data_IF_424976280788
#
_entry.id   IF_424976280788
#
_cell.length_a   1.000
_cell.length_b   1.000
_cell.length_c   1.000
_cell.angle_alpha   90.00
_cell.angle_beta   90.00
_cell.angle_gamma   90.00
#
_symmetry.space_group_name_H-M   'P 1'
#
loop_
_entity.id
_entity.type
_entity.pdbx_description
1 polymer ?
#
# COMPACT_ATOMS: atom_id res chain seq x y z
N UNK A 1 15.62 -12.67 -22.96
CA UNK A 1 15.56 -14.11 -22.26
C UNK A 1 14.45 -14.56 -22.42
N UNK A 2 14.06 -16.07 -22.39
CA UNK A 2 12.56 -16.51 -22.03
C UNK A 2 12.85 -17.18 -20.65
N UNK A 3 11.84 -16.97 -19.71
CA UNK A 3 12.01 -18.72 -18.53
C UNK A 3 10.44 -19.35 -19.08
N UNK A 4 11.31 -20.38 -19.52
CA UNK A 4 10.50 -21.62 -19.75
C UNK A 4 9.97 -22.17 -18.69
N UNK A 5 8.90 -22.85 -18.50
CA UNK A 5 7.98 -23.47 -17.73
C UNK A 5 7.88 -24.88 -18.54
N UNK A 6 6.21 -25.84 -17.91
CA UNK A 6 6.25 -26.88 -19.06
C UNK A 6 5.26 -26.59 -19.95
N UNK A 7 4.85 -25.04 -19.69
CA UNK A 7 3.17 -25.13 -20.18
C UNK A 7 2.99 -23.12 -20.31
N UNK A 8 3.68 -22.77 -19.67
CA UNK A 8 3.73 -21.62 -19.43
C UNK A 8 5.50 -21.01 -19.73
N UNK A 9 5.49 -19.48 -20.40
CA UNK A 9 6.66 -18.96 -20.58
C UNK A 9 6.61 -17.50 -19.50
N UNK A 10 7.41 -16.67 -19.60
CA UNK A 10 7.57 -15.07 -19.44
C UNK A 10 8.51 -15.07 -20.19
N UNK A 11 8.69 -13.62 -20.47
CA UNK A 11 10.07 -13.06 -21.34
C UNK A 11 10.65 -11.87 -20.01
N UNK A 12 12.23 -11.77 -19.76
CA UNK A 12 13.10 -11.40 -19.01
C UNK A 12 14.05 -10.92 -19.65
N UNK A 13 14.44 -9.35 -18.93
CA UNK A 13 15.26 -8.67 -19.56
C UNK A 13 16.34 -9.17 -20.04
N UNK A 14 17.40 -9.05 -21.03
CA UNK A 14 18.97 -9.94 -21.26
C UNK A 14 19.48 -9.11 -20.10
N UNK A 15 20.50 -10.26 -19.70
CA UNK A 15 21.39 -10.34 -18.49
C UNK A 15 21.16 -10.62 -17.35
N UNK A 16 19.67 -11.06 -17.10
CA UNK A 16 19.41 -11.71 -15.79
C UNK A 16 19.99 -13.46 -15.84
N UNK A 17 20.42 -13.81 -14.60
CA UNK A 17 20.63 -15.16 -14.55
C UNK A 17 19.38 -15.85 -14.39
N UNK A 18 19.30 -16.85 -14.77
CA UNK A 18 18.63 -17.85 -14.38
C UNK A 18 19.05 -18.93 -13.40
N UNK A 19 18.00 -19.71 -12.60
CA UNK A 19 18.43 -20.54 -11.80
C UNK A 19 17.25 -21.65 -11.68
N UNK A 20 17.11 -22.76 -12.45
CA UNK A 20 16.34 -23.78 -11.98
C UNK A 20 16.07 -24.59 -10.56
N UNK A 21 15.42 -24.36 -9.73
CA UNK A 21 14.89 -25.32 -8.89
C UNK A 21 13.77 -26.20 -8.57
N UNK A 22 13.57 -27.26 -8.33
CA UNK A 22 12.40 -28.41 -7.97
C UNK A 22 11.10 -27.41 -7.81
N UNK A 23 10.14 -27.30 -8.95
CA UNK A 23 8.78 -26.54 -9.35
C UNK A 23 8.19 -24.78 -9.75
N UNK A 24 9.98 -24.65 -10.10
CA UNK A 24 10.04 -23.11 -10.45
C UNK A 24 11.12 -23.27 -11.04
N UNK A 25 11.24 -21.53 -11.94
CA UNK A 25 12.47 -21.12 -12.68
C UNK A 25 12.51 -19.81 -12.21
N UNK A 26 13.53 -18.89 -11.98
CA UNK A 26 13.67 -18.30 -11.70
C UNK A 26 14.92 -17.31 -11.88
N UNK A 27 14.57 -16.04 -12.42
CA UNK A 27 15.57 -15.26 -12.89
C UNK A 27 16.15 -13.87 -12.03
N UNK A 28 17.28 -13.71 -11.70
CA UNK A 28 18.12 -13.18 -11.27
C UNK A 28 18.41 -11.55 -11.75
N UNK A 29 18.17 -10.51 -11.62
CA UNK A 29 18.36 -9.17 -12.07
C UNK A 29 20.23 -9.24 -11.80
N UNK A 30 21.22 -8.74 -13.03
CA UNK A 30 22.49 -7.97 -12.70
C UNK A 30 22.86 -7.37 -11.76
N UNK A 31 22.14 -6.61 -11.16
CA UNK A 31 22.19 -5.58 -9.89
C UNK A 31 21.43 -5.55 -8.91
N UNK A 32 21.75 -5.23 -8.01
CA UNK A 32 21.30 -5.33 -6.28
C UNK A 32 20.85 -3.63 -6.44
N UNK A 33 19.24 -3.21 -5.92
CA UNK A 33 18.86 -2.23 -5.30
C UNK A 33 18.45 -1.59 -4.00
N UNK A 34 19.63 -1.33 -3.20
CA UNK A 34 18.90 -1.22 -2.06
C UNK A 34 20.19 -2.48 -0.99
N UNK A 35 20.59 -3.27 -1.84
CA UNK A 35 20.70 -4.45 -1.30
C UNK A 35 20.14 -5.70 -1.63
N UNK A 36 18.74 -5.61 -2.23
CA UNK A 36 18.18 -6.35 -2.53
C UNK A 36 18.28 -6.66 -4.11
N UNK A 37 18.06 -8.02 -4.58
CA UNK A 37 18.26 -8.04 -5.88
C UNK A 37 17.02 -8.66 -6.95
N UNK A 38 16.57 -7.93 -7.65
CA UNK A 38 14.85 -8.12 -7.98
C UNK A 38 15.29 -9.38 -8.43
N UNK A 39 13.97 -9.63 -9.04
CA UNK A 39 13.86 -11.28 -9.45
C UNK A 39 12.34 -11.09 -9.91
N UNK A 40 12.77 -12.53 -10.96
CA UNK A 40 10.87 -13.32 -11.16
C UNK A 40 10.72 -14.34 -10.93
N UNK A 41 10.31 -15.21 -10.71
CA UNK A 41 9.80 -16.67 -10.23
C UNK A 41 8.67 -16.84 -10.35
N UNK A 42 8.75 -18.52 -12.30
CA UNK A 42 7.56 -18.61 -12.71
C UNK A 42 7.38 -19.98 -11.48
N UNK A 43 6.20 -20.11 -10.79
CA UNK A 43 5.89 -21.52 -10.64
C UNK A 43 4.95 -22.13 -11.73
N UNK A 44 4.85 -23.43 -12.06
CA UNK A 44 3.59 -24.16 -12.37
C UNK A 44 2.87 -25.44 -11.60
N UNK A 45 1.63 -25.25 -11.20
CA UNK A 45 1.24 -26.14 -10.67
C UNK A 45 -0.34 -26.83 -11.33
N UNK A 46 -0.48 -28.01 -11.16
CA UNK A 46 -2.09 -28.62 -11.87
C UNK A 46 -2.85 -28.25 -10.49
N UNK A 47 -4.00 -28.11 -10.85
CA UNK A 47 -5.03 -27.58 -10.39
C UNK A 47 -5.84 -29.12 -9.66
N UNK A 48 -5.84 -29.28 -8.36
CA UNK A 48 -6.75 -30.75 -7.75
C UNK A 48 -8.02 -30.03 -7.69
N UNK A 49 -9.11 -31.33 -8.28
CA UNK A 49 -10.11 -31.06 -8.16
C UNK A 49 -11.15 -29.96 -9.18
N UNK A 50 -12.06 -29.66 -9.25
CA UNK A 50 -12.92 -29.18 -10.66
C UNK A 50 -11.80 -27.73 -10.86
N UNK A 51 -11.51 -27.38 -12.06
CA UNK A 51 -10.68 -26.24 -12.03
C UNK A 51 -11.49 -25.35 -12.65
N UNK A 52 -12.31 -24.50 -11.89
CA UNK A 52 -13.75 -24.08 -12.49
C UNK A 52 -13.23 -22.91 -12.82
N UNK A 53 -12.55 -21.76 -12.11
CA UNK A 53 -12.11 -20.79 -12.70
C UNK A 53 -10.72 -19.63 -12.25
N UNK A 54 -10.07 -19.42 -12.98
CA UNK A 54 -8.99 -18.18 -12.23
C UNK A 54 -9.36 -17.65 -11.60
N UNK A 55 -10.66 -16.92 -10.91
CA UNK A 55 -10.87 -15.95 -10.02
C UNK A 55 -11.27 -16.73 -9.00
N UNK A 56 -11.64 -18.38 -9.36
CA UNK A 56 -11.49 -19.19 -7.63
C UNK A 56 -9.72 -19.75 -7.33
N UNK A 57 -8.86 -19.57 -8.19
CA UNK A 57 -7.56 -19.74 -7.97
C UNK A 57 -7.04 -18.46 -7.09
N UNK A 58 -7.39 -17.41 -7.66
CA UNK A 58 -6.83 -15.64 -6.90
C UNK A 58 -7.39 -16.00 -5.86
N UNK A 59 -9.06 -16.25 -5.66
CA UNK A 59 -9.53 -16.20 -4.49
C UNK A 59 -8.73 -17.13 -3.06
N UNK A 60 -8.47 -18.34 -3.67
CA UNK A 60 -7.98 -19.18 -2.74
C UNK A 60 -6.12 -18.49 -2.44
N UNK A 61 -5.59 -18.07 -3.27
CA UNK A 61 -4.33 -17.30 -2.74
C UNK A 61 -4.50 -15.78 -2.05
N UNK A 62 -5.53 -15.05 -2.33
CA UNK A 62 -5.77 -13.56 -1.53
C UNK A 62 -6.03 -14.56 -0.13
N UNK A 63 -6.46 -15.52 0.00
CA UNK A 63 -6.74 -16.10 2.16
C UNK A 63 -5.79 -16.40 1.94
N UNK A 64 -4.86 -17.10 1.37
CA UNK A 64 -3.42 -17.65 1.64
C UNK A 64 -2.43 -16.66 2.15
N UNK A 65 -2.48 -16.00 1.35
CA UNK A 65 -1.37 -14.17 1.51
C UNK A 65 -1.50 -13.57 3.30
N UNK A 66 -2.66 -14.19 4.12
CA UNK A 66 -2.85 -13.43 5.51
C UNK A 66 -2.14 -14.56 6.41
N UNK A 67 -1.93 -15.67 5.76
CA UNK A 67 -1.70 -16.81 6.75
C UNK A 67 -0.23 -17.19 6.42
N UNK A 68 0.61 -16.91 5.20
CA UNK A 68 1.93 -17.24 4.54
C UNK A 68 2.47 -16.18 4.78
N UNK A 69 2.14 -15.10 4.55
CA UNK A 69 3.32 -14.17 4.64
C UNK A 69 2.78 -12.76 5.58
N UNK A 70 2.85 -13.23 6.68
CA UNK A 70 2.32 -12.26 7.48
C UNK A 70 3.06 -10.72 7.66
N UNK A 71 2.06 -9.88 7.67
CA UNK A 71 2.93 -8.24 7.04
C UNK A 71 2.64 -7.97 5.88
N UNK A 72 2.25 -8.47 4.87
CA UNK A 72 2.38 -8.46 3.24
C UNK A 72 0.90 -8.18 3.10
N UNK A 73 1.02 -6.72 2.57
CA UNK A 73 -0.57 -6.23 2.42
C UNK A 73 -0.56 -6.12 0.85
N UNK A 74 -1.80 -6.67 0.22
CA UNK A 74 -2.71 -7.10 -0.71
C UNK A 74 -3.28 -5.30 -1.01
N UNK A 75 -2.36 -4.66 -1.63
CA UNK A 75 -2.71 -3.36 -2.36
C UNK A 75 -3.52 -2.84 -3.28
N UNK A 76 -4.11 -4.40 -4.75
CA UNK A 76 -4.40 -3.87 -5.55
C UNK A 76 -4.63 -5.48 -6.34
N UNK A 77 -6.27 -5.86 -6.31
CA UNK A 77 -6.00 -7.10 -7.30
C UNK A 77 -6.83 -6.77 -9.02
N UNK A 78 -6.58 -7.17 -9.85
CA UNK A 78 -6.83 -6.48 -11.61
C UNK A 78 -7.09 -7.89 -12.29
N UNK A 79 -8.31 -7.73 -13.03
CA UNK A 79 -8.47 -9.24 -14.01
C UNK A 79 -7.99 -8.33 -15.54
N UNK A 80 -7.19 -8.76 -15.78
CA UNK A 80 -6.79 -8.61 -17.68
C UNK A 80 -6.58 -9.84 -18.36
N UNK A 81 -6.64 -9.78 -19.70
CA UNK A 81 -6.42 -10.19 -20.70
C UNK A 81 -5.01 -10.04 -21.46
N UNK A 82 -4.02 -10.72 -21.25
CA UNK A 82 -2.75 -11.04 -22.22
C UNK A 82 -2.69 -11.79 -23.12
N UNK A 83 -2.21 -11.96 -24.22
CA UNK A 83 -2.25 -12.60 -25.41
C UNK A 83 -3.14 -13.40 -25.50
N UNK A 84 -4.80 -12.95 -25.15
CA UNK A 84 -5.83 -13.75 -25.58
C UNK A 84 -6.06 -15.09 -23.97
N UNK A 85 -4.98 -14.87 -23.46
CA UNK A 85 -5.35 -15.55 -21.88
C UNK A 85 -5.63 -14.60 -20.44
N UNK A 86 -6.69 -15.28 -19.75
CA UNK A 86 -7.35 -14.61 -19.05
C UNK A 86 -6.28 -15.16 -17.51
N UNK A 87 -5.80 -13.62 -17.07
CA UNK A 87 -5.10 -13.18 -15.83
C UNK A 87 -5.66 -12.74 -14.94
N UNK A 88 -4.91 -12.74 -13.45
CA UNK A 88 -5.48 -12.46 -12.44
C UNK A 88 -3.88 -11.46 -12.09
N UNK A 89 -4.03 -10.06 -11.83
CA UNK A 89 -2.80 -9.20 -11.40
C UNK A 89 -3.03 -8.91 -9.76
N UNK A 90 -1.88 -9.70 -8.99
CA UNK A 90 -2.28 -9.03 -7.32
C UNK A 90 -0.99 -8.29 -7.18
N UNK A 91 -1.31 -6.95 -6.92
CA UNK A 91 -0.01 -6.31 -6.30
C UNK A 91 0.25 -6.67 -4.80
N UNK A 92 0.86 -6.57 -4.21
CA UNK A 92 1.60 -6.84 -2.62
C UNK A 92 2.93 -5.84 -2.24
N UNK A 93 2.72 -5.13 -0.91
CA UNK A 93 3.86 -4.75 0.06
C UNK A 93 4.40 -5.44 0.60
N UNK A 94 5.27 -6.26 0.93
CA UNK A 94 5.90 -6.23 2.27
C UNK A 94 7.01 -5.70 2.60
N UNK A 95 7.43 -5.32 4.17
CA UNK A 95 8.30 -4.55 4.92
C UNK A 95 9.47 -5.55 4.43
N UNK A 96 10.47 -5.04 4.50
CA UNK A 96 11.81 -6.33 4.53
C UNK A 96 12.43 -5.60 6.42
N UNK A 97 12.71 -6.88 6.72
CA UNK A 97 13.34 -7.01 7.99
C UNK A 97 14.27 -7.30 8.36
N UNK A 98 15.35 -7.15 6.70
CA UNK A 98 16.73 -7.44 6.82
C UNK A 98 17.84 -6.38 7.38
N UNK A 99 18.00 -6.64 8.47
CA UNK A 99 19.01 -5.88 9.12
C UNK A 99 20.22 -5.19 8.04
N UNK A 100 20.62 -6.04 7.58
CA UNK A 100 21.76 -5.95 6.43
C UNK A 100 21.52 -4.46 5.62
N UNK A 101 19.90 -4.12 5.30
CA UNK A 101 19.86 -3.10 4.76
C UNK A 101 19.93 -1.79 4.97
N UNK A 102 20.69 -0.86 5.04
CA UNK A 102 21.04 0.06 6.11
C UNK A 102 20.49 1.49 5.20
N UNK A 103 19.55 2.12 5.76
CA UNK A 103 19.11 3.32 5.53
C UNK A 103 18.32 4.10 4.84
N UNK A 104 17.24 3.06 5.01
CA UNK A 104 16.03 3.33 3.89
C UNK A 104 14.64 2.65 4.22
N UNK A 105 13.57 3.17 3.67
CA UNK A 105 12.39 2.46 3.81
C UNK A 105 12.72 1.56 2.82
N UNK A 106 12.45 0.43 3.16
CA UNK A 106 12.44 -0.92 2.20
C UNK A 106 10.77 -1.43 1.72
N UNK A 107 10.33 -1.29 1.66
CA UNK A 107 9.24 -1.98 0.83
C UNK A 107 9.28 -2.62 -0.64
N UNK A 108 9.70 -4.13 -0.27
CA UNK A 108 9.11 -5.09 -1.74
C UNK A 108 7.91 -4.83 -2.62
N UNK A 109 7.46 -4.63 -3.48
CA UNK A 109 6.62 -4.67 -4.34
C UNK A 109 6.97 -6.04 -5.29
N UNK A 110 5.47 -6.58 -4.81
CA UNK A 110 5.90 -7.60 -5.43
C UNK A 110 4.32 -7.74 -6.77
N UNK A 111 4.17 -8.09 -7.66
CA UNK A 111 3.47 -8.36 -8.66
C UNK A 111 3.78 -9.75 -9.26
N UNK A 112 2.50 -10.16 -8.65
CA UNK A 112 1.81 -11.23 -9.21
C UNK A 112 0.41 -11.48 -10.21
N UNK A 113 1.12 -12.33 -11.36
CA UNK A 113 0.04 -12.80 -12.67
C UNK A 113 -0.04 -14.31 -12.08
N UNK A 114 -1.15 -14.89 -12.59
CA UNK A 114 -1.95 -16.07 -12.30
C UNK A 114 -2.62 -16.15 -13.31
N UNK A 115 -2.48 -17.44 -13.89
CA UNK A 115 -2.57 -17.59 -15.62
C UNK A 115 -3.41 -19.15 -15.30
N UNK A 116 -4.22 -19.73 -16.40
CA UNK A 116 -4.81 -21.19 -15.91
C UNK A 116 -5.00 -21.65 -17.32
N UNK A 117 -4.41 -22.91 -17.54
CA UNK A 117 -4.55 -23.31 -19.18
C UNK A 117 -4.04 -24.54 -19.04
N UNK A 118 -4.97 -25.43 -19.47
CA UNK A 118 -5.53 -26.64 -19.58
C UNK A 118 -5.16 -27.57 -18.44
N UNK A 119 -5.86 -27.25 -17.04
CA UNK A 119 -5.66 -27.29 -16.13
C UNK A 119 -4.26 -27.44 -15.21
N UNK A 120 -3.32 -26.27 -15.72
CA UNK A 120 -2.06 -25.97 -15.40
C UNK A 120 -2.50 -24.54 -15.09
N UNK A 121 -1.75 -24.26 -13.94
CA UNK A 121 -2.36 -23.17 -13.17
C UNK A 121 -0.16 -22.54 -12.99
N UNK A 122 -0.30 -21.28 -13.96
CA UNK A 122 0.95 -20.69 -14.12
C UNK A 122 0.93 -19.12 -12.68
N UNK A 123 1.39 -19.39 -11.62
CA UNK A 123 2.54 -17.92 -11.31
C UNK A 123 3.66 -17.45 -10.72
N UNK A 124 3.54 -16.26 -11.76
CA UNK A 124 4.70 -15.31 -12.30
C UNK A 124 4.38 -14.43 -11.22
N UNK A 125 5.66 -14.29 -10.28
CA UNK A 125 5.96 -13.32 -9.04
C UNK A 125 7.02 -12.48 -9.48
N UNK A 126 6.99 -11.19 -9.98
CA UNK A 126 8.21 -10.28 -9.85
C UNK A 126 8.28 -9.31 -8.60
N UNK A 127 9.37 -9.58 -7.98
CA UNK A 127 9.70 -9.11 -6.80
C UNK A 127 10.77 -8.19 -6.91
N UNK A 128 10.49 -6.44 -6.54
CA UNK A 128 11.39 -5.67 -6.28
C UNK A 128 11.49 -4.86 -5.43
N UNK A 129 12.35 -3.38 -5.29
CA UNK A 129 12.02 -2.77 -4.12
C UNK A 129 11.28 -1.75 -5.00
N UNK A 130 10.90 -1.18 -3.57
CA UNK A 130 9.82 0.14 -4.30
C UNK A 130 10.06 1.08 -4.78
N UNK A 131 11.18 1.38 -4.12
CA UNK A 131 11.97 2.45 -4.57
C UNK A 131 12.13 2.59 -5.95
N UNK A 132 12.68 1.17 -6.37
CA UNK A 132 13.07 1.11 -8.25
C UNK A 132 12.41 1.00 -8.92
N UNK A 133 10.82 1.22 -8.40
CA UNK A 133 9.69 1.23 -9.51
C UNK A 133 9.30 2.13 -9.97
N UNK A 134 8.47 2.34 -11.45
CA UNK A 134 7.92 3.34 -11.55
C UNK A 134 6.55 2.30 -12.57
N UNK A 135 5.76 3.36 -13.18
CA UNK A 135 4.82 3.02 -13.88
C UNK A 135 5.37 2.54 -15.51
N UNK A 136 5.04 1.79 -16.07
CA UNK A 136 5.43 0.93 -17.46
C UNK A 136 7.40 0.74 -17.19
N UNK A 137 7.77 0.49 -15.96
CA UNK A 137 8.67 -0.26 -15.77
C UNK A 137 8.54 -1.56 -16.22
N UNK A 138 10.21 -2.04 -16.49
CA UNK A 138 10.80 -3.46 -16.68
C UNK A 138 10.25 -4.47 -16.26
N UNK A 139 9.89 -4.39 -15.51
CA UNK A 139 9.79 -5.57 -14.30
C UNK A 139 7.69 -5.79 -14.10
N UNK A 140 7.07 -4.33 -14.80
CA UNK A 140 5.60 -4.48 -15.28
C UNK A 140 5.85 -5.64 -16.38
N UNK A 141 6.31 -5.25 -16.95
CA UNK A 141 6.28 -5.60 -18.73
C UNK A 141 6.58 -7.04 -18.36
N UNK A 142 7.42 -7.57 -17.39
CA UNK A 142 7.83 -9.08 -17.02
C UNK A 142 6.74 -9.63 -16.68
N UNK A 143 5.94 -8.93 -15.89
CA UNK A 143 4.56 -9.44 -15.47
C UNK A 143 3.58 -9.97 -16.41
N UNK A 144 3.18 -8.90 -17.51
CA UNK A 144 2.60 -8.39 -19.02
C UNK A 144 3.12 -9.73 -19.82
N UNK A 145 4.37 -10.34 -19.30
CA UNK A 145 4.67 -11.25 -20.29
C UNK A 145 4.52 -12.44 -20.38
N UNK A 146 3.44 -12.93 -18.87
CA UNK A 146 3.19 -14.46 -18.89
C UNK A 146 2.43 -14.72 -20.27
N UNK A 147 2.34 -16.16 -20.60
CA UNK A 147 1.71 -16.63 -22.06
C UNK A 147 2.10 -18.12 -21.67
N UNK A 148 1.27 -18.66 -22.29
CA UNK A 148 0.92 -20.30 -22.59
C UNK A 148 2.26 -20.42 -23.77
N UNK A 149 2.55 -21.49 -23.89
CA UNK A 149 3.66 -21.66 -24.70
C UNK A 149 2.63 -22.73 -26.01
N UNK A 150 2.60 -22.65 -26.93
CA UNK A 150 2.23 -23.44 -27.82
C UNK A 150 1.91 -24.81 -27.26
N UNK A 151 1.00 -25.61 -27.92
CA UNK A 151 0.74 -26.74 -27.77
C UNK A 151 1.26 -27.92 -27.83
N UNK A 152 2.46 -27.60 -29.20
CA UNK A 152 3.42 -28.37 -29.33
C UNK A 152 4.70 -28.43 -28.43
N UNK A 153 4.79 -27.60 -28.59
CA UNK A 153 5.96 -27.13 -27.43
C UNK A 153 5.77 -27.21 -25.64
N UNK A 154 4.69 -27.74 -26.11
CA UNK A 154 4.40 -28.28 -24.10
C UNK A 154 4.91 -29.38 -23.38
N UNK A 155 5.79 -29.27 -22.17
CA UNK A 155 6.43 -30.54 -21.80
C UNK A 155 5.23 -31.02 -20.73
N UNK A 156 5.46 -32.18 -20.30
CA UNK A 156 4.36 -32.59 -18.92
C UNK A 156 4.79 -31.52 -18.21
N UNK A 157 3.82 -31.28 -17.13
CA UNK A 157 4.65 -30.35 -15.92
C UNK A 157 5.28 -31.55 -15.12
N UNK A 158 5.91 -31.20 -13.86
CA UNK A 158 6.70 -32.16 -13.11
C UNK A 158 5.96 -32.65 -11.94
N UNK A 159 6.08 -34.18 -12.24
CA UNK A 159 5.22 -34.96 -11.17
C UNK A 159 5.56 -34.27 -10.24
N UNK A 160 6.83 -34.20 -9.39
CA UNK A 160 6.65 -33.42 -8.07
C UNK A 160 7.10 -31.68 -8.19
N UNK A 161 6.11 -31.36 -8.05
CA UNK A 161 6.21 -30.13 -7.38
C UNK A 161 5.87 -30.22 -5.98
N UNK A 162 6.78 -29.26 -5.40
CA UNK A 162 7.15 -28.95 -3.95
C UNK A 162 5.99 -27.91 -3.58
N UNK A 163 5.66 -27.22 -4.49
CA UNK A 163 4.58 -26.11 -4.28
C UNK A 163 3.30 -27.58 -4.00
N UNK A 164 2.15 -26.97 -2.99
CA UNK A 164 1.38 -27.75 -2.16
C UNK A 164 0.02 -27.90 -3.65
N UNK A 165 -0.48 -28.69 -4.11
CA UNK A 165 -1.33 -28.00 -4.79
C UNK A 165 -2.86 -27.05 -4.52
N UNK A 166 -2.98 -26.42 -5.38
CA UNK A 166 -4.36 -25.24 -5.00
C UNK A 166 -5.15 -26.49 -4.39
N UNK A 167 -5.52 -26.75 -3.34
CA UNK A 167 -7.07 -26.88 -3.14
C UNK A 167 -8.39 -25.83 -3.40
N UNK A 168 -8.75 -26.28 -4.17
CA UNK A 168 -10.40 -25.34 -4.14
C UNK A 168 -11.37 -26.08 -3.41
N UNK A 169 -11.74 -25.19 -2.06
CA UNK A 169 -12.25 -25.43 -1.38
C UNK A 169 -13.64 -25.08 -1.82
N UNK A 170 -15.06 -25.89 -0.60
CA UNK A 170 -16.75 -26.01 -1.35
C UNK A 170 -17.19 -24.38 -1.91
N UNK A 171 -16.69 -23.67 -1.44
CA UNK A 171 -17.10 -22.16 -1.89
C UNK A 171 -16.47 -21.44 -2.75
N UNK A 172 -15.12 -21.81 -3.39
CA UNK A 172 -15.18 -22.04 -4.80
C UNK A 172 -15.47 -22.17 -5.67
N UNK A 173 -16.68 -23.35 -5.84
CA UNK A 173 -17.97 -23.29 -6.61
C UNK A 173 -18.86 -22.54 -6.42
N UNK A 174 -19.28 -21.42 -5.63
CA UNK A 174 -20.63 -21.00 -6.01
C UNK A 174 -20.04 -19.37 -6.75
N UNK A 175 -18.96 -19.38 -7.05
CA UNK A 175 -18.31 -17.97 -8.08
C UNK A 175 -17.98 -17.86 -9.15
N UNK A 176 -18.61 -19.32 -9.83
CA UNK A 176 -18.75 -19.71 -10.89
C UNK A 176 -19.12 -18.77 -12.16
N UNK A 177 -20.34 -18.23 -11.41
CA UNK A 177 -21.23 -16.65 -11.68
C UNK A 177 -20.88 -15.24 -11.92
N UNK A 178 -19.56 -14.86 -10.97
CA UNK A 178 -19.29 -13.81 -10.70
C UNK A 178 -17.92 -13.48 -11.42
N UNK A 179 -17.91 -12.61 -12.22
CA UNK A 179 -16.16 -12.58 -12.62
C UNK A 179 -14.90 -12.21 -11.76
N UNK A 180 -15.17 -11.53 -10.66
CA UNK A 180 -14.87 -10.87 -9.54
C UNK A 180 -14.56 -11.61 -8.29
N UNK A 181 -13.58 -11.89 -7.60
CA UNK A 181 -13.15 -12.03 -6.47
C UNK A 181 -13.61 -11.05 -4.86
N UNK A 182 -14.30 -11.76 -3.83
CA UNK A 182 -14.74 -10.99 -3.01
C UNK A 182 -13.12 -10.61 -2.12
N UNK A 183 -12.82 -9.02 -2.18
CA UNK A 183 -11.96 -8.49 -1.60
C UNK A 183 -12.37 -8.92 0.05
N UNK A 184 -13.15 -8.65 0.18
CA UNK A 184 -13.54 -8.61 1.96
C UNK A 184 -12.85 -10.07 2.77
N UNK A 185 -12.39 -11.10 2.12
CA UNK A 185 -11.71 -11.32 2.79
C UNK A 185 -9.76 -11.16 3.26
N UNK A 186 -9.77 -10.25 2.44
CA UNK A 186 -8.31 -9.55 2.61
C UNK A 186 -8.83 -9.21 4.04
N UNK A 187 -8.01 -9.55 5.09
CA UNK A 187 -8.01 -8.59 6.17
C UNK A 187 -7.22 -7.25 6.34
N UNK A 188 -7.91 -6.15 7.03
CA UNK A 188 -7.23 -4.93 7.06
C UNK A 188 -5.50 -5.27 8.05
N UNK A 189 -4.46 -4.72 7.59
CA UNK A 189 -3.13 -4.39 8.12
C UNK A 189 -3.50 -4.18 10.00
N UNK A 190 -3.09 -5.39 10.34
CA UNK A 190 -3.15 -4.87 12.27
C UNK A 190 -1.73 -4.69 12.41
N UNK A 191 -2.16 -3.10 12.85
CA UNK A 191 -1.07 -2.64 13.60
C UNK A 191 -0.62 -3.21 14.67
N UNK A 192 0.47 -3.49 14.75
CA UNK A 192 1.41 -4.46 15.57
C UNK A 192 2.78 -3.36 16.42
N UNK A 193 2.43 -2.33 16.77
CA UNK A 193 2.93 -1.50 17.33
C UNK A 193 4.11 -2.48 18.59
N UNK A 194 5.50 -2.11 18.77
CA UNK A 194 6.82 -2.55 19.26
C UNK A 194 6.98 -2.22 20.58
N UNK A 195 6.08 -0.90 20.59
CA UNK A 195 5.79 -0.95 22.27
C UNK A 195 4.78 -0.14 22.78
N UNK A 196 3.83 -0.06 23.56
CA UNK A 196 2.62 0.57 23.88
C UNK A 196 2.71 1.75 23.96
N UNK A 197 1.96 2.56 22.73
CA UNK A 197 2.37 4.04 22.62
C UNK A 197 1.61 4.31 23.71
N UNK A 198 2.70 5.58 24.10
CA UNK A 198 2.34 7.21 24.96
C UNK A 198 1.00 7.68 24.72
N UNK A 199 0.24 7.39 26.03
CA UNK A 199 -1.49 8.30 25.86
C UNK A 199 -1.08 9.24 26.75
N UNK A 200 -1.01 10.88 25.24
CA UNK A 200 -1.13 12.27 26.32
C UNK A 200 -2.30 12.77 25.83
N UNK A 201 -3.06 13.67 26.56
CA UNK A 201 -3.68 14.86 26.22
C UNK A 201 -3.27 15.61 24.92
N UNK A 202 -4.02 16.26 24.64
CA UNK A 202 -4.05 17.68 23.17
C UNK A 202 -3.13 18.41 23.50
N UNK A 203 -3.49 18.87 24.55
CA UNK A 203 -2.46 19.82 25.34
C UNK A 203 -1.12 19.63 25.93
N UNK A 204 -1.08 18.66 26.40
CA UNK A 204 0.66 17.89 26.61
C UNK A 204 1.17 17.47 25.50
N UNK A 205 0.74 17.00 24.39
CA UNK A 205 0.84 16.38 23.29
C UNK A 205 1.50 17.96 22.89
N UNK A 206 0.18 18.79 22.50
CA UNK A 206 1.35 19.78 21.53
C UNK A 206 1.96 20.47 21.92
N UNK A 207 2.29 21.00 23.24
CA UNK A 207 3.69 21.43 24.06
C UNK A 207 4.40 20.54 23.92
N UNK A 208 4.62 19.23 24.39
CA UNK A 208 5.48 18.56 23.78
C UNK A 208 6.49 18.75 22.37
N UNK A 209 5.60 18.65 21.57
CA UNK A 209 6.17 18.71 19.76
C UNK A 209 6.30 20.38 19.38
N UNK A 210 5.74 21.10 20.11
CA UNK A 210 6.20 22.74 19.76
C UNK A 210 7.51 22.74 20.67
N UNK A 211 7.59 21.81 21.34
CA UNK A 211 8.75 22.45 22.29
C UNK A 211 10.15 21.65 21.25
N UNK A 212 9.98 20.45 21.00
CA UNK A 212 10.60 19.40 19.74
C UNK A 212 11.18 20.42 19.36
N UNK A 213 10.02 21.00 18.26
CA UNK A 213 10.15 22.00 16.98
C UNK A 213 10.79 23.07 17.17
N UNK A 214 11.06 23.99 18.75
CA UNK A 214 11.63 25.27 18.66
C UNK A 214 12.59 24.74 19.08
N UNK A 215 13.25 23.36 19.44
CA UNK A 215 14.36 23.04 20.51
C UNK A 215 14.45 24.28 21.67
N UNK A 216 13.60 24.71 22.47
CA UNK A 216 13.26 24.98 23.59
C UNK A 216 11.83 24.60 24.57
N UNK A 217 12.38 23.83 25.81
CA UNK A 217 11.24 23.05 26.74
C UNK A 217 10.64 24.63 27.64
N UNK A 218 9.56 25.04 27.38
CA UNK A 218 9.50 25.62 28.20
C UNK A 218 8.49 25.26 29.84
N UNK A 219 9.11 25.78 30.78
CA UNK A 219 9.15 24.67 32.34
C UNK A 219 7.75 24.54 32.03
N UNK A 220 7.27 23.40 31.96
CA UNK A 220 6.07 22.69 31.97
C UNK A 220 5.56 22.87 33.45
N UNK A 221 4.08 23.30 33.98
CA UNK A 221 3.84 23.54 35.56
C UNK A 221 2.53 22.49 35.28
N UNK A 222 1.80 22.02 36.39
CA UNK A 222 0.69 22.35 36.81
C UNK A 222 0.02 20.05 36.04
N UNK A 223 -0.61 20.39 35.51
CA UNK A 223 -1.36 19.26 34.98
C UNK A 223 -0.41 18.23 34.01
N UNK A 224 -0.36 19.07 33.04
CA UNK A 224 0.43 18.54 32.31
C UNK A 224 1.93 18.18 32.57
N UNK A 225 2.79 18.72 33.11
CA UNK A 225 4.02 17.97 33.65
C UNK A 225 3.71 17.09 34.72
N UNK A 226 2.96 16.84 34.99
CA UNK A 226 2.45 15.03 35.84
C UNK A 226 2.13 14.53 34.75
N UNK A 227 1.41 14.86 33.61
CA UNK A 227 1.24 13.46 32.72
C UNK A 227 2.64 13.50 31.49
N UNK A 228 3.20 14.27 31.41
CA UNK A 228 4.66 14.18 30.79
C UNK A 228 5.82 13.91 31.60
N UNK A 229 5.52 13.63 32.85
CA UNK A 229 6.42 13.14 33.90
C UNK A 229 5.99 11.57 34.21
N UNK A 230 4.63 11.49 33.90
CA UNK A 230 3.78 9.66 34.15
C UNK A 230 4.71 8.98 33.01
N UNK A 231 4.71 9.82 32.12
CA UNK A 231 4.96 8.96 30.33
C UNK A 231 6.57 8.97 30.24
N UNK A 232 7.29 9.12 31.20
CA UNK A 232 8.75 9.58 31.28
C UNK A 232 9.46 10.47 30.26
N UNK A 233 8.47 11.54 29.57
CA UNK A 233 9.09 12.57 28.59
C UNK A 233 10.07 12.91 29.10
N UNK A 234 9.83 13.81 30.68
CA UNK A 234 10.26 15.00 31.66
C UNK A 234 10.73 14.14 32.55
N UNK A 235 11.39 15.13 33.24
CA UNK A 235 12.18 14.16 34.80
C UNK A 235 11.30 15.33 35.79
N UNK A 236 11.32 14.97 37.15
CA UNK A 236 10.78 15.59 38.28
C UNK A 236 11.09 17.41 38.50
N UNK A 237 11.83 17.83 37.52
CA UNK A 237 12.13 19.44 37.57
C UNK A 237 11.65 19.80 36.06
N UNK A 238 10.65 19.15 35.29
CA UNK A 238 10.32 19.68 34.16
C UNK A 238 11.12 19.75 33.19
N UNK A 239 12.35 19.12 32.88
CA UNK A 239 13.58 18.91 32.13
C UNK A 239 13.16 17.89 31.10
N UNK A 240 13.49 17.37 29.62
CA UNK A 240 13.56 16.57 29.03
C UNK A 240 14.28 15.36 29.66
N UNK A 241 13.45 14.48 29.76
CA UNK A 241 14.49 12.83 30.04
C UNK A 241 15.38 12.71 29.03
N UNK A 242 15.67 11.79 29.02
CA UNK A 242 16.42 10.36 27.80
C UNK A 242 15.37 10.00 27.14
N UNK A 243 14.57 10.09 27.55
CA UNK A 243 13.07 9.53 26.58
C UNK A 243 12.95 10.33 25.63
N UNK A 244 12.48 11.30 26.34
CA UNK A 244 12.25 13.22 26.14
C UNK A 244 12.88 13.31 25.03
N UNK A 245 14.28 13.19 25.13
CA UNK A 245 15.27 13.75 23.99
C UNK A 245 14.90 12.72 23.07
N UNK A 246 15.32 11.80 22.76
CA UNK A 246 14.98 10.68 21.66
C UNK A 246 13.97 11.06 20.86
N UNK A 247 12.91 11.41 21.59
CA UNK A 247 11.66 11.76 20.95
C UNK A 247 11.35 13.10 19.92
N UNK A 248 12.36 14.15 20.21
CA UNK A 248 12.51 15.51 20.03
C UNK A 248 13.56 15.02 18.85
N UNK A 249 14.59 14.43 19.17
CA UNK A 249 15.45 13.69 17.94
C UNK A 249 15.17 13.72 16.27
N UNK A 250 13.66 13.10 16.73
CA UNK A 250 13.08 11.93 15.94
C UNK A 250 12.44 12.96 15.40
N UNK A 251 11.55 14.09 16.08
CA UNK A 251 11.24 15.06 15.37
C UNK A 251 11.66 15.76 14.55
N UNK A 252 13.42 16.27 15.18
CA UNK A 252 14.16 17.43 14.15
C UNK A 252 14.83 16.68 12.76
N UNK A 253 15.20 15.45 13.38
CA UNK A 253 15.77 14.75 12.31
C UNK A 253 14.92 14.16 11.12
N UNK A 254 13.73 14.08 11.29
CA UNK A 254 13.21 13.11 10.75
C UNK A 254 12.16 14.26 9.37
N UNK A 255 11.74 13.24 8.63
CA UNK A 255 10.91 13.82 7.60
C UNK A 255 9.36 14.14 8.15
N UNK A 256 9.14 15.29 7.88
CA UNK A 256 7.45 15.58 8.67
C UNK A 256 6.34 16.19 7.43
N UNK A 257 5.68 14.88 8.46
CA UNK A 257 4.59 14.69 7.26
C UNK A 257 3.00 14.85 8.12
N UNK A 258 2.14 15.17 7.44
CA UNK A 258 0.58 15.13 7.83
C UNK A 258 -0.46 14.45 6.95
N UNK A 259 -1.33 13.67 7.70
CA UNK A 259 -2.44 12.92 6.83
C UNK A 259 -3.45 13.67 7.90
N UNK A 260 -3.94 14.53 7.02
CA UNK A 260 -5.73 15.07 7.78
C UNK A 260 -6.89 14.27 6.77
N UNK A 261 -7.63 14.12 7.70
CA UNK A 261 -9.27 13.44 7.32
C UNK A 261 -9.68 14.96 7.50
N UNK A 262 -10.53 15.14 6.66
CA UNK A 262 -11.58 16.45 6.19
C UNK A 262 -12.86 16.44 6.82
N UNK A 263 -13.05 15.36 6.79
CA UNK A 263 -14.66 14.57 6.69
C UNK A 263 -15.05 13.37 7.16
N UNK A 264 -16.38 12.58 7.36
CA UNK A 264 -17.31 13.91 8.31
C UNK A 264 -16.82 14.01 9.81
N UNK A 265 -15.16 13.73 10.39
CA UNK A 265 -15.01 14.15 11.59
C UNK A 265 -13.49 14.58 11.37
N UNK A 266 -12.89 15.60 11.26
CA UNK A 266 -11.66 16.12 11.49
C UNK A 266 -10.56 15.43 12.37
N UNK A 267 -9.57 14.87 11.73
CA UNK A 267 -8.70 13.98 12.52
C UNK A 267 -7.30 14.21 12.00
N UNK A 268 -5.68 14.36 12.28
CA UNK A 268 -4.59 14.21 11.95
C UNK A 268 -4.09 13.07 12.38
N UNK A 269 -3.24 12.81 11.46
CA UNK A 269 -1.95 11.98 11.98
C UNK A 269 -0.98 12.72 11.18
N UNK A 270 -0.03 12.85 12.28
CA UNK A 270 1.29 13.31 12.41
C UNK A 270 2.32 12.51 12.44
N UNK A 271 3.40 12.50 11.69
CA UNK A 271 4.26 11.14 11.52
C UNK A 271 5.73 12.01 10.80
N UNK A 272 7.31 11.48 11.77
CA UNK A 272 8.51 12.02 11.08
C UNK A 272 9.14 10.67 10.76
N UNK A 273 9.29 10.53 9.63
CA UNK A 273 10.18 9.81 9.33
C UNK A 273 12.12 10.01 9.05
N UNK A 274 12.83 9.26 9.95
CA UNK A 274 14.21 8.93 9.31
C UNK A 274 14.11 7.55 8.78
N UNK A 275 15.53 6.87 8.82
CA UNK A 275 15.85 6.08 7.47
C UNK A 275 15.55 5.18 8.78
N UNK A 276 15.86 4.37 9.83
CA UNK A 276 15.06 3.44 10.39
C UNK A 276 14.09 3.16 11.35
N UNK A 277 13.61 5.05 11.33
CA UNK A 277 12.41 4.94 12.96
C UNK A 277 11.72 5.64 12.46
N UNK A 278 9.91 5.37 12.38
CA UNK A 278 9.08 6.92 12.02
C UNK A 278 8.32 6.86 13.48
N UNK A 279 8.93 8.00 13.93
CA UNK A 279 7.72 8.39 14.82
C UNK A 279 6.51 8.83 14.87
N UNK A 280 5.41 8.58 15.37
CA UNK A 280 4.03 9.18 14.93
C UNK A 280 3.07 9.56 16.23
N UNK A 281 2.06 10.91 15.65
CA UNK A 281 1.08 10.90 16.41
C UNK A 281 -0.34 10.94 16.09
N UNK A 282 -1.16 10.30 16.79
CA UNK A 282 -2.57 9.86 16.06
C UNK A 282 -3.62 10.28 17.26
N UNK A 283 -5.03 10.65 17.21
CA UNK A 283 -5.90 10.26 17.59
C UNK A 283 -6.09 9.15 18.60
N UNK A 284 -6.30 9.23 19.84
CA UNK A 284 -7.12 7.78 20.43
C UNK A 284 -8.16 7.49 20.02
N UNK A 285 -8.46 6.23 19.38
CA UNK A 285 -9.90 5.89 18.91
C UNK A 285 -10.63 5.58 19.71
N UNK A 286 -10.53 5.41 20.81
CA UNK A 286 -11.98 5.69 22.10
C UNK A 286 -11.84 6.60 23.37
N UNK A 287 -10.63 7.44 23.18
CA UNK A 287 -10.50 8.48 24.23
C UNK A 287 -10.36 9.99 23.71
N UNK A 288 -11.57 10.61 23.22
CA UNK A 288 -11.77 11.89 22.53
C UNK A 288 -10.60 12.97 23.92
N UNK A 289 -10.05 14.13 22.98
CA UNK A 289 -9.19 14.70 23.38
C UNK A 289 -7.66 13.91 24.19
N UNK A 290 -7.61 12.60 23.88
CA UNK A 290 -6.08 11.74 23.82
C UNK A 290 -5.50 11.66 22.67
N UNK A 291 -4.20 11.99 22.55
CA UNK A 291 -3.55 11.64 21.70
C UNK A 291 -2.63 10.24 21.80
N UNK A 292 -2.21 9.09 21.01
CA UNK A 292 -1.32 8.14 20.96
C UNK A 292 -0.04 8.92 20.38
N UNK A 293 0.99 8.90 20.82
CA UNK A 293 2.68 8.84 20.89
C UNK A 293 3.35 7.75 20.78
N UNK A 294 3.99 7.09 19.52
CA UNK A 294 4.47 5.98 19.51
C UNK A 294 5.68 6.30 18.63
N UNK A 295 6.33 4.69 17.86
CA UNK A 295 6.98 4.86 16.81
C UNK A 295 6.90 3.20 16.25
N UNK A 296 7.40 2.99 15.18
CA UNK A 296 7.71 1.62 14.81
C UNK A 296 8.74 1.83 13.26
N UNK A 297 9.53 0.83 12.93
CA UNK A 297 10.48 0.55 12.15
C UNK A 297 9.98 1.47 11.03
N UNK A 298 10.56 1.96 10.13
CA UNK A 298 10.18 3.02 9.01
C UNK A 298 9.39 2.04 7.89
N UNK A 299 10.37 0.60 7.39
CA UNK A 299 10.07 -0.34 6.90
C UNK A 299 8.41 -0.52 7.05
N UNK A 300 7.67 -0.25 8.43
CA UNK A 300 6.60 -0.87 8.88
C UNK A 300 5.26 0.13 8.06
N UNK A 301 5.89 1.72 8.02
CA UNK A 301 5.21 2.58 7.76
C UNK A 301 4.27 2.73 7.19
N UNK A 302 4.50 2.13 5.94
CA UNK A 302 3.19 1.95 4.83
C UNK A 302 1.82 0.93 5.64
N UNK A 303 2.16 0.13 6.36
CA UNK A 303 1.52 -0.94 6.95
C UNK A 303 0.40 -0.16 8.08
N UNK A 304 1.10 0.51 8.65
CA UNK A 304 0.49 1.65 9.60
C UNK A 304 -0.12 2.40 9.10
N UNK A 305 0.37 3.56 8.23
CA UNK A 305 -0.47 4.24 7.28
C UNK A 305 -1.81 3.70 6.51
N UNK A 306 -1.72 2.65 6.04
CA UNK A 306 -2.91 1.97 5.25
C UNK A 306 -3.70 1.33 6.37
N UNK A 307 -3.26 1.26 7.47
CA UNK A 307 -4.12 0.59 8.34
C UNK A 307 -4.97 1.72 9.31
N UNK A 308 -4.08 3.09 9.24
CA UNK A 308 -4.86 4.54 9.63
C UNK A 308 -5.80 4.38 8.58
N UNK A 309 -5.70 4.93 7.72
CA UNK A 309 -6.90 5.42 6.81
C UNK A 309 -7.74 4.36 6.17
N UNK A 310 -7.59 3.10 6.76
CA UNK A 310 -8.67 2.00 6.58
C UNK A 310 -8.33 1.47 4.71
N UNK A 311 -7.30 1.98 4.27
CA UNK A 311 -7.23 1.36 2.65
C UNK A 311 -7.14 -0.11 2.52
N UNK A 312 -8.27 -0.78 1.70
CA UNK A 312 -8.00 -1.90 1.35
C UNK A 312 -7.69 -2.09 0.24
N UNK A 313 -7.75 -2.96 -0.59
CA UNK A 313 -7.48 -3.57 -1.89
C UNK A 313 -8.96 -3.39 -2.35
N UNK A 314 -8.70 -2.66 -3.72
CA UNK A 314 -9.62 -2.15 -5.03
C UNK A 314 -9.57 -3.55 -6.36
N UNK A 315 -10.70 -3.29 -6.83
CA UNK A 315 -10.85 -3.40 -8.15
C UNK A 315 -10.50 -1.93 -8.80
N UNK A 316 -9.23 -1.85 -9.83
CA UNK A 316 -9.61 -1.02 -10.65
C UNK A 316 -10.53 -0.69 -11.71
N UNK A 317 -11.20 0.96 -11.64
CA UNK A 317 -12.05 1.61 -12.25
C UNK A 317 -11.19 2.79 -12.68
N UNK A 318 -12.06 2.88 -14.13
CA UNK A 318 -11.48 4.34 -14.39
C UNK A 318 -13.05 5.40 -14.40
N UNK A 319 -11.96 6.13 -13.79
CA UNK A 319 -13.31 7.36 -13.03
C UNK A 319 -12.79 9.07 -13.56
N UNK A 320 -13.62 9.96 -13.81
CA UNK A 320 -13.26 11.00 -13.85
C UNK A 320 -15.16 11.92 -13.22
N UNK A 321 -14.57 12.92 -12.23
CA UNK A 321 -15.81 13.56 -12.00
C UNK A 321 -15.32 14.71 -11.80
N UNK A 322 -16.30 15.93 -12.27
CA UNK A 322 -15.51 17.04 -11.93
C UNK A 322 -16.81 17.92 -10.87
N UNK A 323 -16.40 18.36 -9.60
CA UNK A 323 -17.30 18.49 -8.88
C UNK A 323 -17.10 20.07 -8.22
N UNK A 324 -17.97 20.74 -8.13
CA UNK A 324 -17.57 21.96 -8.00
C UNK A 324 -17.83 21.87 -6.16
N UNK A 325 -16.87 22.79 -5.27
CA UNK A 325 -16.73 23.05 -3.50
C UNK A 325 -18.12 22.59 -3.45
N UNK A 326 -19.03 23.02 -3.40
CA UNK A 326 -20.68 23.31 -3.15
C UNK A 326 -20.97 21.74 -2.87
N UNK A 327 -20.78 20.95 -4.56
CA UNK A 327 -20.79 19.35 -4.61
C UNK A 327 -20.23 18.80 -3.68
N UNK A 328 -18.87 18.85 -3.56
CA UNK A 328 -17.79 17.82 -2.72
C UNK A 328 -17.93 18.16 -1.52
N UNK A 329 -18.53 19.21 -0.80
CA UNK A 329 -18.88 19.46 0.52
C UNK A 329 -20.44 18.81 0.75
N UNK A 330 -21.45 19.02 0.17
CA UNK A 330 -23.09 18.34 0.04
C UNK A 330 -22.38 16.81 0.21
N UNK A 331 -21.85 16.27 -0.81
CA UNK A 331 -21.32 14.69 -0.67
C UNK A 331 -20.93 14.62 0.61
N UNK A 332 -19.62 15.16 1.13
CA UNK A 332 -18.82 15.04 2.51
C UNK A 332 -19.89 14.75 3.74
N UNK A 333 -20.84 15.84 3.90
CA UNK A 333 -21.43 16.34 4.99
C UNK A 333 -22.67 15.27 5.02
N UNK A 334 -23.64 15.68 3.94
CA UNK A 334 -25.02 15.07 3.38
C UNK A 334 -25.02 13.94 2.84
N UNK A 335 -23.97 13.31 2.26
CA UNK A 335 -23.55 12.28 1.46
C UNK A 335 -24.86 12.44 0.10
N UNK A 336 -25.04 13.41 -0.36
CA UNK A 336 -25.78 13.89 -1.41
C UNK A 336 -24.99 13.21 -2.64
N UNK A 337 -25.69 12.56 -3.68
CA UNK A 337 -25.20 12.07 -4.91
C UNK A 337 -24.93 13.18 -5.88
N UNK A 338 -23.72 13.48 -6.51
CA UNK A 338 -23.47 14.60 -7.17
C UNK A 338 -24.36 13.94 -8.68
N UNK A 339 -24.55 15.34 -9.22
CA UNK A 339 -25.74 14.60 -10.70
C UNK A 339 -24.84 15.09 -11.90
N UNK A 340 -24.03 14.72 -12.29
CA UNK A 340 -22.65 14.04 -13.30
C UNK A 340 -22.41 12.78 -12.97
N UNK A 341 -23.02 12.01 -13.82
CA UNK A 341 -21.99 10.71 -13.68
C UNK A 341 -21.31 10.10 -15.21
N UNK A 342 -19.98 9.93 -15.14
CA UNK A 342 -19.30 9.55 -16.14
C UNK A 342 -18.83 7.91 -15.96
N UNK A 343 -19.76 7.31 -16.62
CA UNK A 343 -19.64 5.61 -17.06
C UNK A 343 -19.13 4.76 -15.23
N UNK A 344 -19.49 3.77 -15.53
CA UNK A 344 -18.84 2.32 -14.28
C UNK A 344 -18.88 3.27 -12.62
N UNK A 345 -19.31 4.43 -12.42
CA UNK A 345 -19.16 4.96 -11.20
C UNK A 345 -20.14 4.77 -10.10
N UNK A 346 -21.48 4.22 -10.19
CA UNK A 346 -22.91 4.34 -9.25
C UNK A 346 -22.49 4.30 -8.09
N UNK A 347 -21.79 2.90 -7.93
CA UNK A 347 -21.37 2.19 -6.70
C UNK A 347 -20.57 3.00 -5.96
N UNK A 348 -19.56 3.79 -6.28
CA UNK A 348 -18.73 4.70 -5.39
C UNK A 348 -19.24 6.18 -5.32
N UNK A 349 -19.96 6.43 -5.98
CA UNK A 349 -20.83 7.86 -5.61
C UNK A 349 -22.00 7.88 -5.09
N UNK A 350 -22.58 6.28 -4.51
CA UNK A 350 -23.95 6.40 -3.52
C UNK A 350 -22.83 6.30 -2.32
N UNK A 351 -21.75 5.69 -2.25
CA UNK A 351 -21.02 5.45 -1.04
C UNK A 351 -20.77 6.54 -0.47
N UNK A 352 -20.85 6.78 0.92
CA UNK A 352 -20.07 7.80 1.91
C UNK A 352 -18.46 8.25 1.55
N UNK A 353 -18.31 9.04 1.22
CA UNK A 353 -16.78 9.86 0.88
C UNK A 353 -16.33 9.87 2.24
N UNK A 354 -15.18 9.92 2.52
CA UNK A 354 -13.80 10.40 3.48
C UNK A 354 -13.23 10.94 2.47
N UNK A 355 -12.51 12.58 3.06
CA UNK A 355 -12.02 13.47 2.23
C UNK A 355 -10.49 13.27 3.03
N UNK A 356 -9.53 13.18 2.54
CA UNK A 356 -7.97 12.69 3.08
C UNK A 356 -7.05 13.87 2.11
N UNK A 357 -5.98 14.35 3.02
CA UNK A 357 -5.11 15.24 2.25
C UNK A 357 -3.53 14.76 3.29
N UNK A 358 -2.34 14.47 2.07
CA UNK A 358 -1.62 14.39 2.99
C UNK A 358 -0.81 15.73 2.75
N UNK A 359 -0.09 16.26 3.99
CA UNK A 359 1.19 17.63 4.02
C UNK A 359 2.23 16.94 4.36
N UNK A 360 2.72 17.96 3.55
CA UNK A 360 4.87 18.15 4.17
C UNK A 360 4.72 18.98 5.65
N UNK A 361 5.91 18.78 5.83
CA UNK A 361 6.36 19.57 6.85
C UNK A 361 5.83 21.04 7.38
N UNK A 362 5.05 21.47 6.11
CA UNK A 362 5.18 22.81 6.04
C UNK A 362 3.64 23.28 5.44
N UNK A 363 2.80 22.46 5.93
CA UNK A 363 1.38 21.85 6.25
C UNK A 363 0.92 22.60 4.28
N UNK A 364 1.70 22.41 3.28
CA UNK A 364 1.14 22.04 1.98
C UNK A 364 0.55 20.84 1.71
N UNK A 365 0.05 20.74 0.94
CA UNK A 365 -1.15 20.24 0.65
C UNK A 365 -0.12 18.96 -0.86
N UNK A 366 0.02 18.18 -0.50
CA UNK A 366 1.02 17.14 -1.58
C UNK A 366 0.25 16.10 -2.81
N UNK A 367 -0.77 15.58 -1.72
CA UNK A 367 -1.58 14.71 -2.16
C UNK A 367 -3.41 15.04 -1.63
N UNK A 368 -4.13 14.72 -2.25
CA UNK A 368 -5.44 14.65 -1.94
C UNK A 368 -5.66 13.38 -2.73
N UNK A 369 -7.02 13.08 -1.79
CA UNK A 369 -7.78 11.24 -1.90
C UNK A 369 -9.34 11.93 -1.53
N UNK A 370 -10.07 10.44 -2.14
CA UNK A 370 -11.40 10.56 -1.35
C UNK A 370 -11.33 8.71 -1.51
N UNK A 371 -11.92 8.72 0.08
CA UNK A 371 -11.73 6.78 0.36
C UNK A 371 -13.48 6.86 0.48
N UNK A 372 -13.47 5.36 0.25
CA UNK A 372 -15.12 4.56 0.50
C UNK A 372 -15.16 3.57 1.34
N UNK A 373 -15.57 3.44 2.47
CA UNK A 373 -15.72 2.45 3.23
C UNK A 373 -15.64 0.75 2.66
N UNK A 374 -16.84 0.43 1.56
CA UNK A 374 -17.07 -0.61 0.85
C UNK A 374 -16.54 -1.39 0.23
N UNK A 375 -15.75 -0.69 -1.27
CA UNK A 375 -15.60 -1.12 -1.83
C UNK A 375 -14.24 -0.57 -2.81
N UNK A 376 -13.11 -0.31 -1.92
CA UNK A 376 -11.40 0.42 -2.69
C UNK A 376 -11.88 1.94 -2.69
N UNK A 377 -10.45 2.44 -3.22
CA UNK A 377 -9.92 3.30 -2.73
C UNK A 377 -10.24 4.33 -4.37
N UNK A 378 -10.99 5.19 -4.61
CA UNK A 378 -10.68 5.83 -5.31
C UNK A 378 -9.92 7.27 -5.14
N UNK A 379 -8.48 7.45 -6.35
CA UNK A 379 -7.74 8.76 -5.66
C UNK A 379 -8.69 9.73 -6.56
N UNK A 380 -8.13 10.31 -5.37
CA UNK A 380 -8.97 11.65 -5.78
C UNK A 380 -8.08 13.19 -6.09
N UNK A 381 -8.06 13.63 -7.42
CA UNK A 381 -7.29 14.45 -7.55
C UNK A 381 -7.97 15.78 -7.56
N UNK A 382 -7.40 16.45 -6.34
CA UNK A 382 -7.77 17.98 -6.48
C UNK A 382 -6.67 18.75 -6.94
N UNK A 383 -6.73 19.12 -8.44
CA UNK A 383 -5.89 20.13 -9.03
C UNK A 383 -5.86 21.25 -8.50
N UNK A 384 -4.89 22.02 -7.99
CA UNK A 384 -5.16 23.34 -7.58
C UNK A 384 -4.81 23.79 -8.58
N UNK A 385 -4.25 23.67 -10.08
CA UNK A 385 -3.74 24.44 -11.04
C UNK A 385 -4.66 25.02 -11.76
N UNK A 386 -6.44 24.67 -11.63
CA UNK A 386 -7.35 25.47 -12.27
C UNK A 386 -7.88 26.84 -11.34
N UNK A 387 -6.51 27.47 -11.95
CA UNK A 387 -7.38 29.02 -11.21
C UNK A 387 -8.42 29.80 -12.19
N UNK A 388 -9.11 28.58 -13.05
CA UNK A 388 -10.04 28.54 -14.02
C UNK A 388 -11.40 29.47 -13.05
N UNK A 389 -12.51 30.32 -13.64
CA UNK A 389 -13.08 30.90 -12.81
C UNK A 389 -14.35 30.05 -12.23
N UNK A 390 -14.46 28.67 -12.69
CA UNK A 390 -15.35 28.51 -12.14
C UNK A 390 -14.86 27.12 -10.96
N UNK A 391 -13.76 26.93 -10.35
CA UNK A 391 -13.25 26.32 -9.23
C UNK A 391 -13.55 24.89 -8.84
N UNK A 392 -13.62 23.92 -10.16
CA UNK A 392 -13.83 22.64 -10.25
C UNK A 392 -12.59 21.82 -9.27
N UNK A 393 -13.35 20.78 -9.08
CA UNK A 393 -12.39 19.83 -8.37
C UNK A 393 -12.76 18.69 -8.83
N UNK A 394 -11.58 18.43 -9.60
CA UNK A 394 -11.95 16.93 -10.64
C UNK A 394 -10.98 16.00 -9.71
N UNK A 395 -11.89 14.88 -9.89
CA UNK A 395 -11.72 13.50 -9.11
C UNK A 395 -11.73 12.45 -10.18
N UNK A 396 -10.03 11.98 -10.14
CA UNK A 396 -9.81 11.12 -10.67
C UNK A 396 -9.22 9.45 -10.37
N UNK A 397 -9.86 8.70 -11.03
CA UNK A 397 -9.14 7.35 -10.69
C UNK A 397 -8.69 6.70 -12.10
N UNK A 398 -7.37 6.35 -11.83
CA UNK A 398 -6.47 6.52 -13.29
C UNK A 398 -6.57 4.66 -12.94
N UNK A 399 -6.32 3.62 -14.07
CA UNK A 399 -6.46 2.18 -14.10
C UNK A 399 -5.00 2.17 -13.72
N UNK A 400 -3.77 3.24 -14.41
CA UNK A 400 -2.39 2.62 -14.60
C UNK A 400 -1.71 3.61 -13.39
N UNK A 401 -2.47 3.79 -11.91
CA UNK A 401 -1.94 5.14 -11.47
C UNK A 401 -2.39 4.81 -10.36
N UNK A 402 -2.55 3.95 -9.08
CA UNK A 402 -3.22 3.36 -7.98
C UNK A 402 -2.38 4.38 -7.10
N UNK A 403 -3.09 5.07 -6.25
CA UNK A 403 -3.72 5.67 -4.98
C UNK A 403 -2.50 5.36 -3.94
N UNK A 404 -2.35 4.30 -3.70
CA UNK A 404 -1.41 3.37 -2.38
C UNK A 404 0.12 3.87 -3.18
N UNK A 405 0.26 3.86 -4.40
CA UNK A 405 1.52 3.93 -5.00
C UNK A 405 2.10 5.95 -4.95
N UNK A 406 1.02 6.08 -5.16
CA UNK A 406 1.15 7.62 -4.87
C UNK A 406 1.66 7.73 -3.79
N UNK A 407 1.15 7.62 -2.67
CA UNK A 407 1.17 7.92 -1.35
C UNK A 407 2.95 7.49 -0.95
N UNK A 408 2.90 6.08 -0.98
CA UNK A 408 4.05 5.54 -0.84
C UNK A 408 5.05 6.15 -1.52
N UNK A 409 5.12 6.83 -2.91
CA UNK A 409 6.33 7.38 -4.05
C UNK A 409 6.53 8.66 -3.30
N UNK A 410 5.26 9.02 -2.50
CA UNK A 410 5.40 10.43 -2.26
C UNK A 410 6.47 10.58 -0.93
N UNK A 411 5.86 9.68 0.67
CA UNK A 411 6.46 9.87 1.31
C UNK A 411 8.22 9.28 1.06
N UNK A 412 8.17 8.19 0.40
CA UNK A 412 9.48 7.96 -0.10
C UNK A 412 10.65 8.80 -0.90
N UNK A 413 10.15 10.31 -1.07
CA UNK A 413 10.74 11.16 -1.45
C UNK A 413 10.64 10.47 -3.28
N UNK A 414 10.28 9.87 -4.01
CA UNK A 414 10.09 9.55 -5.49
C UNK A 414 9.57 10.28 -6.14
N UNK A 415 9.71 11.20 -7.05
CA UNK A 415 8.94 11.33 -8.27
C UNK A 415 7.61 10.64 -8.51
N UNK A 416 6.57 10.67 -8.22
CA UNK A 416 5.46 9.59 -8.99
C UNK A 416 5.44 9.87 -10.83
N UNK A 417 6.37 10.59 -11.48
CA UNK A 417 6.09 10.77 -12.29
C UNK A 417 7.41 10.14 -13.35
N UNK A 418 8.31 10.00 -12.33
CA UNK A 418 9.72 9.15 -12.81
C UNK A 418 10.73 7.85 -12.11
N UNK A 419 9.82 8.23 -11.25
CA UNK A 419 10.29 6.83 -10.17
C UNK A 419 11.62 7.48 -9.30
N UNK A 420 11.88 8.53 -9.66
CA UNK A 420 13.35 8.92 -9.14
C UNK A 420 13.43 9.59 -7.97
N UNK A 421 14.62 9.19 -7.12
CA UNK A 421 14.41 10.28 -5.82
C UNK A 421 14.24 11.70 -6.11
N UNK A 422 13.68 12.63 -5.75
CA UNK A 422 13.84 14.20 -5.91
C UNK A 422 15.58 14.55 -5.34
N UNK A 423 16.20 15.21 -6.18
CA UNK A 423 17.03 15.93 -5.23
C UNK A 423 16.53 16.93 -4.76
N UNK A 424 16.79 17.10 -3.71
CA UNK A 424 16.44 17.71 -2.34
C UNK A 424 18.10 18.40 -2.20
#
# INVERSE_FOLDING_TARGET
MQLLGSTFFCEVPDGWAEVREPGCVIATAPASVLGFTPNAVLRESRVEGRPDTLAAISQANLRAFGKEAPGTLVVRVEAMRCRGVEHRRIWTLSPVTNEEIHGNILCLLSIQELAVVDGVVAELTVTLPLVGWSPGDQHETIAESLAAMPVAERTAPPTESNVPPVVLDEWATTYDEAPREDLSVIKPPVLVLQAEPIVLSDEASTIFLNSARTRVFPPVTGEVRKELAAAELVDDDGNLSSAGFWYVDHVLSGEAWKIRVAAPKVTEFRFWVTDSTTMFVVPHPELGGRKFLGYCPSNDLFRLLLAWVEAFPSWPFDMHLELSRKELQAKLEQNVTPGLHVGGVGEFVEQRWTYMSLSDGFDEPVLNWVHTHTRGDAVSWVNPSLRNIRRLISIQQDHDDPFWLRLVGTIAGLDPATGNRRNT
#
